data_IF_695537022920
#
_entry.id   IF_695537022920
#
_cell.length_a   1.000
_cell.length_b   1.000
_cell.length_c   1.000
_cell.angle_alpha   90.00
_cell.angle_beta   90.00
_cell.angle_gamma   90.00
#
_symmetry.space_group_name_H-M   'P 1'
#
loop_
_entity.id
_entity.type
_entity.pdbx_description
1 polymer ?
#
# COMPACT_ATOMS: atom_id res chain seq x y z
N UNK A 1 -14.43 -37.58 8.95
CA UNK A 1 -12.84 -37.50 9.88
C UNK A 1 -12.53 -36.21 9.69
N UNK A 2 -12.77 -35.36 10.87
CA UNK A 2 -12.05 -33.93 10.92
C UNK A 2 -10.54 -33.50 10.35
N UNK A 3 -10.16 -33.80 9.53
CA UNK A 3 -8.83 -33.02 9.38
C UNK A 3 -8.67 -31.97 9.88
N UNK A 4 -8.26 -31.97 11.45
CA UNK A 4 -7.52 -31.01 11.83
C UNK A 4 -6.02 -30.48 11.24
N UNK A 5 -6.51 -28.89 10.61
CA UNK A 5 -5.16 -28.32 9.80
C UNK A 5 -3.97 -28.33 10.77
N UNK A 6 -2.73 -28.49 11.07
CA UNK A 6 -2.13 -27.58 12.09
C UNK A 6 -2.37 -26.30 12.15
N UNK A 7 -2.65 -26.10 13.93
CA UNK A 7 -2.41 -24.89 14.32
C UNK A 7 -1.28 -25.05 14.63
N UNK A 8 -0.55 -24.25 13.76
CA UNK A 8 0.74 -23.65 14.00
C UNK A 8 1.02 -22.60 14.94
N UNK A 9 0.99 -23.05 16.73
CA UNK A 9 1.57 -22.18 17.47
C UNK A 9 2.46 -21.94 17.08
N UNK A 10 2.86 -20.69 16.44
CA UNK A 10 4.03 -19.66 16.16
C UNK A 10 4.72 -19.57 17.82
N UNK A 11 5.77 -19.23 17.85
CA UNK A 11 6.12 -18.99 18.48
C UNK A 11 6.34 -17.20 18.99
N UNK A 12 6.03 -16.56 19.67
CA UNK A 12 6.02 -15.11 19.41
C UNK A 12 6.80 -14.39 18.44
N UNK A 13 7.42 -13.55 17.71
CA UNK A 13 8.31 -13.13 16.79
C UNK A 13 8.86 -12.40 17.83
N UNK A 14 10.46 -12.01 17.99
CA UNK A 14 11.56 -11.76 18.77
C UNK A 14 11.28 -10.29 17.99
N UNK A 15 10.70 -9.21 19.31
CA UNK A 15 10.88 -7.78 19.35
C UNK A 15 12.49 -7.53 19.63
N UNK A 16 13.51 -7.19 18.68
CA UNK A 16 14.68 -6.82 18.31
C UNK A 16 14.69 -5.62 19.30
N UNK A 17 16.34 -4.94 20.23
CA UNK A 17 16.87 -3.91 20.53
C UNK A 17 17.28 -3.39 19.19
N UNK A 18 17.62 -1.95 19.15
CA UNK A 18 18.30 -1.00 17.93
C UNK A 18 17.02 -1.02 16.66
N UNK A 19 18.23 -0.66 15.89
CA UNK A 19 17.44 -0.64 14.50
C UNK A 19 18.14 -1.35 12.91
N UNK A 20 17.14 -1.35 11.77
CA UNK A 20 17.63 -2.53 10.88
C UNK A 20 19.02 -2.19 10.55
N UNK A 21 19.51 -0.35 9.84
CA UNK A 21 20.53 -0.25 9.69
C UNK A 21 21.21 -0.86 10.82
N UNK A 22 21.63 -0.86 12.24
CA UNK A 22 22.59 -0.90 12.54
C UNK A 22 23.15 -2.46 12.77
N UNK A 23 22.26 -3.27 12.01
CA UNK A 23 22.06 -4.58 11.55
C UNK A 23 22.45 -5.06 10.32
N UNK A 24 22.59 -3.96 9.39
CA UNK A 24 22.90 -4.14 8.16
C UNK A 24 21.70 -4.50 7.46
N UNK A 25 20.43 -3.99 7.81
CA UNK A 25 19.74 -4.29 6.95
C UNK A 25 19.06 -3.11 6.18
N UNK A 26 18.68 -3.43 5.45
CA UNK A 26 17.58 -2.35 4.34
C UNK A 26 16.52 -2.92 3.29
N UNK A 27 15.60 -1.90 3.36
CA UNK A 27 14.08 -1.91 2.65
C UNK A 27 14.54 -2.21 1.03
N UNK A 28 13.99 -3.57 0.52
CA UNK A 28 14.29 -4.33 -0.74
C UNK A 28 13.19 -3.10 -1.35
N UNK A 29 13.64 -3.11 -2.70
CA UNK A 29 13.11 -2.76 -3.84
C UNK A 29 11.55 -3.52 -3.87
N UNK A 30 10.19 -2.99 -4.59
CA UNK A 30 9.40 -3.75 -4.34
C UNK A 30 9.51 -4.72 -5.40
N UNK A 31 10.10 -4.41 -6.49
CA UNK A 31 10.57 -5.76 -7.77
C UNK A 31 11.68 -6.81 -7.24
N UNK A 32 12.19 -6.69 -6.26
CA UNK A 32 13.11 -7.38 -5.50
C UNK A 32 12.20 -9.08 -5.65
N UNK A 33 12.74 -10.23 -5.69
CA UNK A 33 11.98 -11.71 -5.81
C UNK A 33 11.05 -11.58 -4.95
N UNK A 34 9.97 -12.24 -4.28
CA UNK A 34 8.46 -12.32 -3.23
C UNK A 34 9.05 -13.95 -3.01
N UNK A 35 8.03 -13.76 -1.61
CA UNK A 35 8.18 -14.91 -1.20
C UNK A 35 6.78 -15.08 -0.88
N UNK A 36 5.95 -13.80 -0.87
CA UNK A 36 4.33 -14.08 -0.47
C UNK A 36 4.47 -12.28 -0.82
N UNK A 37 2.50 -12.65 -1.10
CA UNK A 37 1.95 -11.47 -0.93
C UNK A 37 0.57 -11.15 0.62
N UNK A 38 1.02 -10.46 1.06
CA UNK A 38 -0.85 -10.36 2.25
C UNK A 38 -1.56 -9.48 1.64
N UNK A 39 -2.90 -9.63 2.32
CA UNK A 39 -3.53 -9.26 2.14
C UNK A 39 -4.83 -9.14 3.63
N UNK A 40 -5.63 -8.34 3.17
CA UNK A 40 -6.60 -8.27 4.62
C UNK A 40 -7.88 -8.64 4.53
N UNK A 41 -9.02 -9.10 5.36
CA UNK A 41 -10.63 -9.26 4.20
C UNK A 41 -11.36 -8.32 4.86
N UNK A 42 -11.54 -7.72 3.67
CA UNK A 42 -12.53 -6.45 3.85
C UNK A 42 -14.04 -6.59 4.44
N UNK A 43 -14.35 -6.19 5.84
CA UNK A 43 -15.70 -6.52 6.00
C UNK A 43 -16.28 -5.43 6.65
N UNK A 44 -15.64 -4.46 7.29
CA UNK A 44 -16.01 -3.43 8.19
C UNK A 44 -17.56 -2.41 7.55
N UNK A 45 -18.76 -2.22 7.58
CA UNK A 45 -19.47 -1.85 7.06
C UNK A 45 -19.77 -0.49 6.90
N UNK A 46 -19.34 0.40 7.82
CA UNK A 46 -18.87 1.71 7.62
C UNK A 46 -17.91 1.80 6.78
N UNK A 47 -17.16 1.43 6.08
CA UNK A 47 -16.01 1.54 4.90
C UNK A 47 -16.61 0.88 3.73
N UNK A 48 -17.20 -0.10 3.83
CA UNK A 48 -17.10 -1.08 2.55
C UNK A 48 -19.01 -1.20 2.33
N UNK A 49 -19.90 -0.93 1.27
CA UNK A 49 -21.18 -1.19 1.02
C UNK A 49 -21.50 -2.42 0.99
N UNK A 50 -22.71 -2.50 1.21
CA UNK A 50 -23.09 -3.86 0.68
C UNK A 50 -22.78 -5.18 1.94
N UNK A 51 -22.54 -4.33 3.08
CA UNK A 51 -21.83 -5.31 4.48
C UNK A 51 -20.48 -6.16 3.65
N UNK A 52 -20.00 -5.30 2.69
CA UNK A 52 -18.41 -5.56 2.72
C UNK A 52 -18.35 -6.20 1.13
N UNK A 53 -20.00 -7.52 0.46
CA UNK A 53 -19.75 -8.57 -0.73
C UNK A 53 -19.20 -7.69 -1.81
N UNK A 54 -19.39 -6.90 -2.48
CA UNK A 54 -18.95 -6.43 -3.40
C UNK A 54 -17.40 -6.14 -3.12
N UNK A 55 -16.71 -5.52 -1.95
CA UNK A 55 -15.12 -5.62 -1.88
C UNK A 55 -14.31 -7.07 -2.01
N UNK A 56 -15.00 -7.50 -1.33
CA UNK A 56 -14.69 -9.10 -1.26
C UNK A 56 -14.72 -9.74 -2.31
N UNK A 57 -15.53 -9.61 -3.13
CA UNK A 57 -15.47 -10.46 -4.63
C UNK A 57 -14.25 -9.53 -5.44
N UNK A 58 -14.18 -8.50 -5.20
CA UNK A 58 -12.61 -7.34 -5.65
C UNK A 58 -11.48 -8.13 -5.46
N UNK A 59 -11.68 -8.58 -3.99
CA UNK A 59 -10.45 -8.81 -3.37
C UNK A 59 -10.10 -10.46 -3.56
N UNK A 60 -11.50 -10.72 -3.87
CA UNK A 60 -10.85 -12.41 -4.80
C UNK A 60 -10.46 -12.44 -5.94
N UNK A 61 -10.45 -11.45 -7.05
CA UNK A 61 -9.86 -11.28 -7.86
C UNK A 61 -8.46 -10.84 -7.84
N UNK A 62 -8.09 -10.18 -7.17
CA UNK A 62 -7.25 -9.51 -6.98
C UNK A 62 -5.54 -10.58 -6.37
N UNK A 63 -6.19 -11.04 -5.54
CA UNK A 63 -5.67 -12.36 -5.13
C UNK A 63 -5.39 -13.90 -5.61
N UNK A 64 -6.50 -13.61 -6.84
CA UNK A 64 -6.09 -14.71 -7.83
C UNK A 64 -5.64 -14.54 -8.54
N UNK A 65 -5.42 -13.12 -9.06
CA UNK A 65 -4.37 -12.72 -10.16
C UNK A 65 -3.10 -12.69 -9.16
N UNK A 66 -2.55 -12.16 -8.18
CA UNK A 66 -1.28 -12.59 -7.57
C UNK A 66 -0.92 -14.00 -7.86
N UNK A 67 -1.92 -14.62 -7.28
CA UNK A 67 -1.57 -16.33 -6.78
C UNK A 67 -1.10 -16.92 -7.77
N UNK A 68 -1.70 -16.29 -9.41
CA UNK A 68 -0.79 -17.18 -10.63
C UNK A 68 1.20 -17.19 -10.18
N UNK A 69 1.53 -16.03 -9.43
CA UNK A 69 3.02 -16.54 -9.49
C UNK A 69 3.34 -16.28 -8.12
N UNK A 70 2.75 -15.39 -7.39
CA UNK A 70 3.22 -15.11 -6.00
C UNK A 70 2.32 -16.10 -4.76
N UNK A 71 2.89 -16.56 -4.17
CA UNK A 71 1.61 -17.28 -2.90
C UNK A 71 1.04 -15.97 -1.86
N UNK A 72 -0.52 -16.46 -1.79
CA UNK A 72 -1.35 -15.41 -1.36
C UNK A 72 -1.59 -15.80 0.27
N UNK A 73 -1.47 -14.61 1.03
CA UNK A 73 -1.57 -14.87 2.25
C UNK A 73 -3.18 -13.99 2.63
N UNK A 74 -4.10 -14.22 3.50
CA UNK A 74 -5.21 -13.39 3.46
C UNK A 74 -5.76 -13.64 5.11
N UNK A 75 -5.30 -12.54 5.43
CA UNK A 75 -5.52 -12.28 7.16
C UNK A 75 -7.21 -12.12 6.89
N UNK A 76 -7.73 -12.84 8.11
CA UNK A 76 -9.21 -12.83 8.01
C UNK A 76 -9.79 -13.06 9.50
N UNK A 77 -10.97 -12.17 9.99
CA UNK A 77 -11.36 -12.22 11.49
C UNK A 77 -11.66 -13.58 11.76
N UNK A 78 -11.86 -14.32 12.70
CA UNK A 78 -12.66 -15.59 13.19
C UNK A 78 -13.97 -16.19 12.64
N UNK A 79 -14.78 -14.48 12.53
CA UNK A 79 -16.28 -14.98 12.44
C UNK A 79 -16.34 -14.96 11.03
N UNK A 80 -15.27 -14.70 10.04
CA UNK A 80 -15.64 -14.19 8.27
C UNK A 80 -14.72 -15.35 8.26
N UNK A 81 -13.89 -16.34 8.67
CA UNK A 81 -12.94 -17.37 7.70
C UNK A 81 -14.27 -18.83 6.87
N UNK A 82 -15.26 -18.93 7.42
CA UNK A 82 -16.30 -19.79 6.74
C UNK A 82 -16.85 -18.93 5.39
N UNK A 83 -17.00 -17.53 5.85
CA UNK A 83 -17.27 -16.54 4.10
C UNK A 83 -16.23 -16.57 3.28
N UNK A 84 -15.07 -15.78 4.03
CA UNK A 84 -13.22 -16.05 3.56
C UNK A 84 -13.42 -17.20 2.25
N UNK A 85 -13.31 -18.35 3.11
CA UNK A 85 -13.40 -19.51 2.30
C UNK A 85 -14.14 -19.98 1.37
N UNK A 86 -15.08 -19.56 1.05
CA UNK A 86 -16.20 -19.67 0.31
C UNK A 86 -16.14 -18.92 -0.78
N UNK A 87 -15.52 -17.66 -0.76
CA UNK A 87 -15.75 -16.87 -1.95
C UNK A 87 -14.33 -16.86 -2.81
N UNK A 88 -13.16 -17.06 -1.51
CA UNK A 88 -11.39 -17.13 -1.98
C UNK A 88 -11.34 -18.04 -3.05
N UNK A 89 -10.28 -18.44 -4.14
CA UNK A 89 -9.47 -19.20 -4.75
C UNK A 89 -9.20 -20.05 -3.86
N UNK A 90 -8.84 -21.59 -4.03
CA UNK A 90 -8.34 -22.49 -3.69
C UNK A 90 -6.69 -21.99 -2.77
N UNK A 91 -6.06 -21.23 -4.02
CA UNK A 91 -4.62 -20.62 -4.36
C UNK A 91 -4.47 -20.23 -3.37
N UNK A 92 -5.08 -19.61 -2.38
CA UNK A 92 -5.34 -18.38 -1.31
C UNK A 92 -5.10 -18.89 -0.15
N UNK A 93 -4.42 -18.60 0.56
CA UNK A 93 -4.20 -18.95 2.08
C UNK A 93 -4.81 -18.72 2.79
N UNK A 94 -6.16 -18.56 3.86
CA UNK A 94 -6.86 -18.02 5.43
C UNK A 94 -5.52 -18.36 6.40
N UNK A 95 -5.70 -16.94 6.84
CA UNK A 95 -4.74 -16.62 8.31
C UNK A 95 -5.71 -16.11 8.94
N UNK A 96 -6.08 -17.13 10.32
CA UNK A 96 -7.09 -16.59 11.80
C UNK A 96 -6.25 -15.06 12.16
N UNK A 97 -6.74 -13.76 11.35
CA UNK A 97 -6.07 -12.60 12.45
C UNK A 97 -7.21 -11.50 12.24
N UNK A 98 -6.69 -10.66 13.33
CA UNK A 98 -8.27 -9.54 13.71
C UNK A 98 -7.31 -8.91 13.18
N UNK A 99 -8.20 -7.70 12.83
CA UNK A 99 -8.05 -6.75 11.69
C UNK A 99 -9.36 -5.42 11.98
N UNK A 100 -9.20 -4.27 11.94
CA UNK A 100 -10.49 -3.37 12.19
C UNK A 100 -10.70 -3.22 10.64
N UNK A 101 -9.59 -3.00 9.79
CA UNK A 101 -9.87 -3.05 8.57
C UNK A 101 -8.77 -3.93 7.24
N UNK A 102 -8.42 -3.81 6.18
CA UNK A 102 -8.37 -4.15 4.70
C UNK A 102 -7.16 -4.06 4.01
N UNK A 103 -6.82 -2.76 4.77
CA UNK A 103 -5.24 -1.90 4.04
C UNK A 103 -4.09 -2.19 4.93
N UNK A 104 -3.63 -3.56 4.21
CA UNK A 104 -2.24 -4.27 4.58
C UNK A 104 -1.54 -4.06 4.04
N UNK A 105 -1.20 -2.77 3.14
CA UNK A 105 -0.21 -1.83 2.99
C UNK A 105 0.40 -1.15 3.80
N UNK A 106 -0.25 -0.22 4.82
CA UNK A 106 -0.43 0.89 5.82
C UNK A 106 -0.34 0.23 7.36
N UNK A 107 -1.05 -1.37 7.31
CA UNK A 107 -0.85 -1.82 8.87
C UNK A 107 -0.37 -2.58 8.58
N UNK A 108 0.85 -3.30 7.68
CA UNK A 108 1.46 -4.55 7.24
C UNK A 108 2.68 -4.39 7.74
N UNK A 109 3.61 -4.86 8.08
CA UNK A 109 5.02 -4.64 8.42
C UNK A 109 6.06 -4.61 7.04
N UNK A 110 6.59 -3.45 7.43
CA UNK A 110 8.02 -2.81 6.19
C UNK A 110 9.39 -4.00 6.32
N UNK A 111 9.34 -5.25 5.32
CA UNK A 111 10.40 -5.84 5.24
C UNK A 111 11.38 -5.42 4.95
N UNK A 112 12.57 -5.84 5.59
CA UNK A 112 14.13 -5.43 5.73
C UNK A 112 14.47 -6.68 5.33
N UNK A 113 15.68 -6.34 4.52
CA UNK A 113 16.22 -7.78 4.33
C UNK A 113 18.13 -7.32 4.38
N UNK A 114 18.93 -8.33 4.34
CA UNK A 114 20.11 -8.10 4.35
C UNK A 114 21.12 -9.05 3.31
N UNK A 115 22.42 -8.68 3.47
CA UNK A 115 23.12 -9.68 2.67
C UNK A 115 24.05 -10.87 2.65
N UNK A 116 23.63 -11.40 3.83
CA UNK A 116 23.21 -12.74 4.15
C UNK A 116 21.91 -13.78 3.92
N UNK A 117 20.35 -13.06 3.52
CA UNK A 117 20.15 -13.61 3.25
C UNK A 117 18.91 -13.88 4.44
N UNK A 118 18.97 -12.80 5.12
CA UNK A 118 18.26 -12.67 6.64
C UNK A 118 17.25 -11.75 5.84
N UNK A 119 15.92 -11.85 6.66
CA UNK A 119 14.61 -10.84 6.66
C UNK A 119 14.29 -10.59 7.99
N UNK A 120 13.59 -9.54 8.13
CA UNK A 120 13.15 -8.91 9.27
C UNK A 120 12.01 -8.02 8.89
N UNK A 121 11.16 -7.34 10.02
CA UNK A 121 10.26 -6.93 10.11
C UNK A 121 10.65 -5.04 10.32
N UNK A 122 9.95 -4.37 10.17
CA UNK A 122 9.82 -3.35 10.55
C UNK A 122 8.27 -2.96 10.77
N UNK A 123 7.94 -2.90 12.26
CA UNK A 123 6.04 -2.31 13.21
C UNK A 123 6.60 -0.71 13.27
N UNK A 124 5.65 -0.21 12.61
CA UNK A 124 5.44 1.20 12.52
C UNK A 124 4.15 1.30 13.68
N UNK A 125 4.53 2.45 13.51
CA UNK A 125 2.72 3.23 14.73
C UNK A 125 1.98 3.14 14.14
N UNK A 126 0.84 3.12 13.97
CA UNK A 126 -0.26 2.89 13.50
C UNK A 126 -1.34 4.20 13.44
N UNK A 127 -2.11 5.15 13.33
CA UNK A 127 -2.97 6.23 13.68
C UNK A 127 -4.35 5.86 12.89
N UNK A 128 -4.67 5.70 12.12
CA UNK A 128 -6.15 5.32 11.09
C UNK A 128 -5.60 6.98 10.31
N UNK A 129 -4.54 6.93 9.58
CA UNK A 129 -4.20 8.09 8.65
C UNK A 129 -4.41 9.48 9.46
N UNK A 130 -4.35 9.71 11.02
CA UNK A 130 -4.48 11.03 11.20
C UNK A 130 -5.05 10.68 12.66
N UNK A 131 -5.49 9.63 13.25
CA UNK A 131 -5.87 9.71 14.80
C UNK A 131 -7.15 10.38 15.30
N UNK A 132 -7.72 10.66 16.11
CA UNK A 132 -8.95 11.76 16.33
C UNK A 132 -8.53 13.00 16.37
N UNK A 133 -8.04 13.50 15.26
CA UNK A 133 -7.65 15.02 14.53
C UNK A 133 -7.63 14.34 12.71
N UNK A 134 -8.45 14.14 12.42
CA UNK A 134 -8.18 14.24 10.92
C UNK A 134 -8.91 13.15 10.71
N UNK A 135 -8.53 11.34 11.15
CA UNK A 135 -8.01 10.18 10.97
C UNK A 135 -9.63 9.69 10.64
N UNK A 136 -9.19 8.52 9.32
CA UNK A 136 -10.86 7.74 8.75
C UNK A 136 -11.69 6.96 9.50
N UNK A 137 -11.10 6.49 11.30
CA UNK A 137 -12.13 6.04 11.92
C UNK A 137 -11.27 5.72 13.54
N UNK A 138 -12.08 5.49 14.37
CA UNK A 138 -11.33 6.15 15.66
C UNK A 138 -11.36 4.41 16.46
N UNK A 139 -11.02 3.59 15.70
CA UNK A 139 -10.82 2.33 15.79
C UNK A 139 -9.91 1.47 15.63
N UNK A 140 -8.28 1.46 15.76
CA UNK A 140 -7.83 1.53 15.18
C UNK A 140 -6.53 0.47 16.08
N UNK A 141 -7.10 -0.37 17.14
CA UNK A 141 -6.41 -1.20 17.49
C UNK A 141 -5.94 -2.61 17.23
N UNK A 142 -6.54 -3.46 16.32
CA UNK A 142 -6.57 -4.35 15.50
C UNK A 142 -5.36 -4.38 14.83
N UNK A 143 -5.37 -2.79 14.21
CA UNK A 143 -4.47 -2.93 12.66
C UNK A 143 -3.71 -2.39 13.22
N UNK A 144 -3.29 -1.65 14.50
CA UNK A 144 -1.64 -1.85 14.93
C UNK A 144 -1.28 -2.90 15.65
N UNK A 145 -1.60 -3.59 15.71
CA UNK A 145 -1.04 -4.83 15.58
C UNK A 145 -0.59 -6.13 14.36
N UNK A 146 -1.02 -5.51 13.34
CA UNK A 146 -0.88 -6.54 11.86
C UNK A 146 0.02 -6.73 12.13
N UNK A 147 1.17 -5.80 12.15
CA UNK A 147 2.77 -5.92 11.48
C UNK A 147 3.25 -6.91 12.64
N UNK A 148 2.98 -6.73 13.82
CA UNK A 148 3.59 -7.91 14.76
C UNK A 148 2.73 -9.69 14.54
N UNK A 149 1.37 -9.34 13.95
CA UNK A 149 1.26 -10.79 13.66
C UNK A 149 1.30 -11.27 12.25
N UNK A 150 1.93 -10.36 11.36
CA UNK A 150 2.63 -11.22 10.39
C UNK A 150 3.95 -11.62 10.62
N UNK A 151 4.51 -11.13 11.31
CA UNK A 151 5.90 -11.51 11.89
C UNK A 151 6.09 -12.42 12.61
N UNK A 152 4.63 -12.51 13.82
CA UNK A 152 4.67 -14.15 14.13
C UNK A 152 4.40 -15.39 13.32
N UNK A 153 3.37 -15.23 12.25
CA UNK A 153 2.67 -15.99 11.62
C UNK A 153 4.27 -16.45 10.62
N UNK A 154 5.27 -15.20 10.47
CA UNK A 154 6.32 -15.28 8.92
C UNK A 154 7.46 -16.44 9.89
N UNK A 155 7.36 -15.91 11.76
CA UNK A 155 8.71 -16.27 13.01
C UNK A 155 9.75 -15.38 12.14
N UNK A 156 9.80 -14.24 11.83
CA UNK A 156 10.67 -13.04 11.68
C UNK A 156 10.64 -12.23 12.75
N UNK A 157 11.92 -11.51 13.01
CA UNK A 157 12.21 -11.35 13.94
C UNK A 157 11.97 -9.71 13.40
N UNK A 158 11.38 -8.54 14.59
CA UNK A 158 10.68 -7.37 14.33
C UNK A 158 11.57 -6.32 14.94
N UNK A 159 11.62 -5.01 14.43
CA UNK A 159 12.37 -3.60 14.95
C UNK A 159 10.96 -3.12 15.30
N UNK A 160 10.42 -2.26 16.18
CA UNK A 160 9.29 -1.58 16.91
C UNK A 160 9.92 -0.22 16.41
N UNK A 161 9.67 0.87 15.72
CA UNK A 161 9.50 1.99 15.22
C UNK A 161 8.67 3.38 16.11
N UNK A 162 9.48 4.04 16.46
CA UNK A 162 8.82 5.38 17.18
C UNK A 162 8.55 6.48 16.11
N UNK A 163 7.90 6.01 15.21
CA UNK A 163 7.32 6.38 14.05
C UNK A 163 5.64 6.22 13.64
N UNK A 164 4.82 7.32 13.66
CA UNK A 164 3.56 7.09 12.86
C UNK A 164 3.67 6.85 11.50
N UNK A 165 3.94 5.67 11.16
CA UNK A 165 4.43 5.82 9.49
C UNK A 165 3.27 4.64 8.92
N UNK A 166 2.64 4.59 7.50
CA UNK A 166 1.79 3.68 6.65
C UNK A 166 3.17 3.14 5.60
N UNK A 167 2.83 1.93 5.14
CA UNK A 167 3.71 1.38 4.18
C UNK A 167 3.00 2.36 2.76
N UNK A 168 2.01 2.80 2.40
CA UNK A 168 1.76 3.77 1.15
C UNK A 168 2.28 4.67 0.95
N UNK A 169 2.28 5.17 2.35
CA UNK A 169 3.66 6.60 2.34
C UNK A 169 4.96 6.85 2.10
N UNK A 170 5.62 5.84 1.28
CA UNK A 170 6.91 5.37 1.41
C UNK A 170 7.12 4.73 -0.12
N UNK A 171 8.02 4.69 -1.04
CA UNK A 171 8.73 4.10 -1.89
C UNK A 171 9.80 4.03 -2.23
N UNK A 172 10.49 3.13 -2.17
CA UNK A 172 11.99 2.92 -2.66
C UNK A 172 12.55 2.05 -3.84
N UNK A 173 13.54 2.73 -4.26
CA UNK A 173 14.29 1.84 -5.10
C UNK A 173 15.19 0.87 -4.88
N UNK A 174 14.91 0.24 -3.60
CA UNK A 174 16.06 -0.88 -2.95
C UNK A 174 17.61 0.04 -3.10
N UNK A 175 18.13 0.76 -3.48
CA UNK A 175 19.11 1.49 -3.79
C UNK A 175 20.08 2.23 -2.83
N UNK A 176 19.17 2.93 -2.15
CA UNK A 176 19.20 3.62 -0.92
C UNK A 176 17.99 5.06 -1.22
N UNK A 177 17.18 5.56 -1.99
CA UNK A 177 16.52 6.07 -2.84
C UNK A 177 15.48 6.05 -1.74
N UNK A 178 14.29 6.91 -1.49
CA UNK A 178 13.05 7.14 -0.65
C UNK A 178 11.96 8.28 -1.42
N UNK A 179 11.31 7.80 -2.11
CA UNK A 179 10.53 8.42 -2.03
C UNK A 179 9.04 9.10 -1.10
N UNK A 180 8.46 10.11 -0.65
CA UNK A 180 7.41 10.73 0.15
C UNK A 180 7.14 11.71 -0.60
N UNK A 181 5.91 12.14 0.21
CA UNK A 181 5.02 13.32 0.02
C UNK A 181 4.81 14.02 1.01
N UNK A 182 5.32 15.96 1.80
CA UNK A 182 5.49 16.86 2.44
C UNK A 182 4.12 16.36 3.19
N UNK A 183 2.90 16.46 2.09
CA UNK A 183 1.41 16.78 2.30
C UNK A 183 1.06 15.36 3.84
N UNK A 184 1.91 14.40 3.62
CA UNK A 184 1.61 13.72 4.10
C UNK A 184 2.31 13.16 5.53
N UNK A 185 3.87 12.74 5.38
CA UNK A 185 4.76 12.67 6.31
C UNK A 185 5.33 13.97 7.06
N UNK A 186 4.78 15.32 7.18
CA UNK A 186 5.12 16.39 7.87
C UNK A 186 3.72 16.77 7.76
N UNK A 187 2.40 16.51 8.00
CA UNK A 187 0.86 16.58 8.32
C UNK A 187 1.18 16.08 9.78
N UNK A 188 0.78 17.38 10.50
CA UNK A 188 0.60 17.97 11.76
C UNK A 188 -0.45 16.24 12.83
N UNK A 189 -1.48 15.45 11.75
CA UNK A 189 -2.01 14.46 12.14
C UNK A 189 -1.10 12.98 12.46
N UNK A 190 -0.12 12.86 12.08
CA UNK A 190 1.10 11.86 12.05
C UNK A 190 1.79 12.16 13.29
N UNK A 191 3.34 12.64 13.29
CA UNK A 191 4.51 13.39 13.97
C UNK A 191 4.53 14.38 14.24
N UNK A 192 3.66 14.83 14.82
CA UNK A 192 4.01 16.64 15.19
C UNK A 192 4.99 17.08 16.00
N UNK A 193 5.51 15.93 16.79
CA UNK A 193 6.53 16.75 17.44
C UNK A 193 7.95 15.91 16.58
N UNK A 194 7.87 15.74 15.69
CA UNK A 194 9.11 15.73 14.35
C UNK A 194 9.17 16.38 13.70
N UNK A 195 10.41 16.84 13.01
CA UNK A 195 10.37 17.32 12.08
C UNK A 195 11.23 16.81 11.10
N UNK A 196 11.03 17.88 9.48
CA UNK A 196 11.48 16.64 8.20
C UNK A 196 12.76 15.98 8.71
N UNK A 197 14.04 16.62 9.25
CA UNK A 197 15.13 16.27 9.31
C UNK A 197 15.27 14.77 10.28
N UNK A 198 14.39 14.84 11.36
CA UNK A 198 14.16 13.66 12.52
C UNK A 198 13.43 12.93 11.69
N UNK A 199 12.48 12.97 10.95
CA UNK A 199 11.70 11.89 10.13
C UNK A 199 13.02 11.18 9.21
N UNK A 200 13.31 11.91 8.69
CA UNK A 200 14.35 11.59 7.85
C UNK A 200 15.33 10.32 8.33
N UNK A 201 15.78 11.15 9.88
CA UNK A 201 16.96 10.18 10.63
C UNK A 201 16.07 8.74 10.42
N UNK A 202 15.10 9.06 11.40
CA UNK A 202 14.19 7.34 11.34
C UNK A 202 14.18 6.73 10.10
N UNK A 203 13.31 7.57 8.94
CA UNK A 203 14.06 6.85 7.94
C UNK A 203 15.12 5.70 7.45
N UNK A 204 16.32 6.51 7.90
CA UNK A 204 17.58 6.10 7.48
C UNK A 204 18.17 4.59 8.47
N UNK A 205 17.42 5.21 9.63
CA UNK A 205 17.42 3.85 10.37
C UNK A 205 17.08 2.29 10.72
N UNK A 206 15.37 2.99 10.32
CA UNK A 206 14.80 1.75 9.93
C UNK A 206 14.66 1.02 8.36
N UNK A 207 14.93 1.73 7.41
CA UNK A 207 15.14 1.77 6.20
C UNK A 207 16.07 1.30 5.47
N UNK A 208 17.56 1.63 6.21
CA UNK A 208 18.87 1.88 5.65
C UNK A 208 18.86 2.31 3.94
N UNK A 209 17.67 3.67 4.21
CA UNK A 209 18.10 4.49 2.64
C UNK A 209 18.88 5.68 3.33
N UNK A 210 19.25 6.51 2.07
CA UNK A 210 20.32 7.65 2.55
C UNK A 210 19.92 8.87 1.83
N UNK A 211 18.75 8.88 0.60
CA UNK A 211 18.48 10.12 -0.33
C UNK A 211 17.12 10.18 -0.22
N UNK A 212 16.26 11.43 0.14
CA UNK A 212 15.39 11.63 -0.04
C UNK A 212 14.89 12.13 -1.24
N UNK A 213 13.71 11.54 -2.06
CA UNK A 213 12.97 12.93 -2.99
C UNK A 213 11.34 13.31 -2.13
N UNK A 214 11.25 14.72 -1.97
CA UNK A 214 10.26 14.67 -0.96
C UNK A 214 9.24 15.45 -2.50
N UNK A 215 8.09 14.93 -2.56
CA UNK A 215 6.95 15.62 -3.47
C UNK A 215 6.06 16.24 -2.37
N UNK A 216 5.63 17.69 -3.09
CA UNK A 216 4.89 18.61 -2.20
C UNK A 216 3.71 17.76 -1.74
N UNK A 217 2.81 17.10 -2.86
CA UNK A 217 1.62 16.62 -2.80
C UNK A 217 1.10 15.74 -2.95
N UNK A 218 0.31 14.42 -3.24
CA UNK A 218 -0.07 13.55 -3.82
C UNK A 218 -1.20 13.66 -4.54
N UNK A 219 -1.47 12.57 -4.43
CA UNK A 219 -3.08 12.78 -5.81
C UNK A 219 -4.10 13.74 -4.77
N UNK A 220 -4.59 13.99 -5.37
CA UNK A 220 -6.22 15.42 -5.01
C UNK A 220 -7.21 14.95 -4.61
N UNK A 221 -7.57 15.16 -3.65
CA UNK A 221 -8.89 14.63 -2.40
C UNK A 221 -8.32 13.29 -2.39
N UNK A 222 -6.97 12.53 -1.61
CA UNK A 222 -6.49 11.82 -1.28
C UNK A 222 -6.71 11.91 0.16
N UNK A 223 -7.36 10.67 0.53
CA UNK A 223 -8.28 10.55 2.00
C UNK A 223 -6.67 10.25 2.96
N UNK A 224 -6.26 10.13 2.86
CA UNK A 224 -4.55 9.48 3.37
C UNK A 224 -3.55 10.82 3.56
N UNK A 225 -3.82 11.86 3.06
CA UNK A 225 -3.33 13.01 3.03
C UNK A 225 -1.82 12.48 2.14
N UNK A 226 -2.14 12.44 1.02
CA UNK A 226 -1.37 12.47 -0.21
C UNK A 226 -0.34 11.02 0.17
N UNK A 227 -0.97 10.20 0.00
CA UNK A 227 0.13 9.14 -0.24
C UNK A 227 1.05 8.95 -1.18
N UNK A 228 2.49 8.55 -1.38
CA UNK A 228 2.96 8.76 -2.08
C UNK A 228 2.66 7.65 -3.26
N UNK A 229 2.06 6.25 -2.99
CA UNK A 229 1.85 5.33 -4.14
C UNK A 229 1.02 5.29 -4.93
N UNK A 230 0.03 6.74 -4.67
CA UNK A 230 -1.00 6.85 -5.66
C UNK A 230 -0.30 7.69 -6.66
N UNK A 231 0.75 8.90 -6.17
CA UNK A 231 1.10 9.73 -7.35
C UNK A 231 2.45 9.23 -7.22
N UNK A 232 3.17 8.56 -7.47
CA UNK A 232 4.53 8.64 -7.66
C UNK A 232 5.08 7.05 -7.08
N UNK A 233 5.64 5.81 -8.08
CA UNK A 233 6.42 4.70 -7.53
C UNK A 233 7.77 4.69 -8.10
N UNK A 234 9.31 4.23 -8.06
CA UNK A 234 9.63 3.35 -8.90
C UNK A 234 9.44 2.50 -9.42
N UNK A 235 9.79 2.19 -10.35
CA UNK A 235 9.89 1.15 -11.67
C UNK A 235 10.86 0.35 -11.62
N UNK A 236 11.88 0.85 -11.54
CA UNK A 236 13.57 0.01 -11.52
C UNK A 236 14.04 1.10 -11.14
N UNK A 237 15.66 1.11 -10.81
CA UNK A 237 16.62 1.97 -10.19
C UNK A 237 16.95 3.25 -11.72
N UNK A 238 16.31 4.53 -10.92
CA UNK A 238 16.75 5.77 -11.70
C UNK A 238 15.42 5.82 -12.47
N UNK A 239 14.36 5.11 -12.55
CA UNK A 239 12.86 4.99 -13.27
C UNK A 239 11.80 5.55 -12.47
N UNK A 240 11.01 6.05 -13.04
CA UNK A 240 9.84 6.18 -11.51
C UNK A 240 8.41 6.73 -12.57
N UNK A 241 7.48 5.68 -12.29
CA UNK A 241 5.60 6.12 -12.70
C UNK A 241 5.29 7.55 -12.20
N UNK A 242 4.56 8.14 -12.99
CA UNK A 242 3.78 9.84 -11.84
C UNK A 242 2.54 9.63 -12.78
N UNK A 243 1.94 9.94 -11.89
CA UNK A 243 0.75 10.33 -12.17
C UNK A 243 0.65 11.77 -12.89
N UNK A 244 -0.42 11.67 -13.63
CA UNK A 244 -0.44 12.64 -14.68
C UNK A 244 -1.70 12.96 -15.85
N UNK A 245 -2.16 14.08 -15.31
CA UNK A 245 -3.12 14.62 -16.18
C UNK A 245 -2.48 15.76 -17.16
N UNK A 246 -2.98 15.88 -18.38
CA UNK A 246 -3.05 17.09 -19.26
C UNK A 246 -4.05 18.55 -19.27
N UNK A 247 -5.36 17.58 -18.53
CA UNK A 247 -6.46 18.63 -18.15
C UNK A 247 -6.01 19.53 -16.98
N UNK A 248 -5.73 20.99 -17.51
CA UNK A 248 -5.31 22.34 -16.75
C UNK A 248 -6.42 22.65 -16.11
N UNK A 249 -7.84 22.31 -16.23
CA UNK A 249 -8.98 22.42 -15.20
C UNK A 249 -8.84 21.68 -14.02
N UNK A 250 -8.30 20.17 -14.26
CA UNK A 250 -8.36 19.38 -13.44
C UNK A 250 -7.74 19.80 -11.91
N UNK A 251 -7.67 20.05 -11.00
CA UNK A 251 -6.86 20.60 -9.85
C UNK A 251 -6.04 19.50 -9.73
N UNK A 252 -5.76 18.32 -10.28
CA UNK A 252 -4.59 17.67 -10.00
C UNK A 252 -3.47 17.73 -10.99
N UNK A 253 -3.77 18.62 -12.12
CA UNK A 253 -2.88 18.71 -12.98
C UNK A 253 -1.53 19.69 -12.37
N UNK A 254 -2.02 20.75 -11.19
CA UNK A 254 -1.07 21.67 -10.90
C UNK A 254 0.05 20.62 -10.08
N UNK A 255 -0.48 19.51 -9.07
CA UNK A 255 -0.13 18.61 -8.65
C UNK A 255 1.43 17.88 -9.24
N UNK A 256 0.99 17.49 -10.55
CA UNK A 256 1.17 16.57 -10.88
C UNK A 256 2.90 17.34 -11.88
N UNK A 257 2.29 18.84 -12.15
CA UNK A 257 3.29 19.50 -12.72
C UNK A 257 4.23 20.07 -11.72
N UNK A 258 3.89 20.26 -10.46
CA UNK A 258 4.67 20.37 -9.02
C UNK A 258 5.67 18.74 -9.30
N UNK A 259 5.10 17.62 -8.97
CA UNK A 259 5.85 16.27 -8.56
C UNK A 259 6.91 15.92 -10.36
N UNK A 260 5.93 16.68 -11.19
CA UNK A 260 7.13 16.40 -12.44
C UNK A 260 8.77 17.47 -12.37
N UNK A 261 8.68 18.87 -11.82
CA UNK A 261 9.60 19.62 -11.64
C UNK A 261 10.40 19.41 -10.84
N UNK A 262 9.93 18.68 -9.76
CA UNK A 262 10.85 18.04 -8.25
C UNK A 262 11.23 16.76 -9.23
N UNK A 263 10.99 15.69 -9.93
CA UNK A 263 11.40 14.33 -9.96
C UNK A 263 12.69 14.90 -11.28
N UNK A 264 12.02 15.61 -12.46
CA UNK A 264 12.93 15.91 -13.39
C UNK A 264 14.43 16.97 -12.72
N UNK A 265 14.44 17.18 -11.82
CA UNK A 265 15.80 18.71 -11.19
C UNK A 265 16.13 16.98 -9.98
N UNK A 266 15.89 16.26 -9.48
CA UNK A 266 16.33 15.69 -8.72
C UNK A 266 17.81 13.94 -9.62
N UNK A 267 18.57 13.34 -8.67
CA UNK A 267 19.06 12.16 -8.69
C UNK A 267 18.83 11.59 -7.84
N UNK A 268 18.89 9.87 -8.05
CA UNK A 268 18.52 8.86 -7.09
C UNK A 268 20.06 8.83 -6.50
N UNK A 269 20.37 7.76 -4.75
CA UNK A 269 21.25 7.94 -4.33
C UNK A 269 22.27 7.47 -5.01
N UNK A 270 22.31 6.88 -5.90
CA UNK A 270 23.78 7.06 -7.02
C UNK A 270 23.86 7.83 -7.70
N UNK A 271 23.24 8.82 -8.06
CA UNK A 271 23.48 10.05 -9.11
C UNK A 271 23.20 9.96 -10.05
N UNK A 272 21.99 9.23 -10.33
CA UNK A 272 21.56 8.99 -11.50
C UNK A 272 20.27 10.07 -12.03
N UNK A 273 20.08 10.77 -12.74
CA UNK A 273 18.88 11.36 -13.30
C UNK A 273 17.90 10.47 -13.19
N UNK A 274 16.56 10.87 -13.11
CA UNK A 274 15.01 10.00 -13.09
C UNK A 274 14.76 10.10 -14.40
N UNK A 275 14.35 9.10 -14.88
CA UNK A 275 13.39 8.90 -16.21
C UNK A 275 12.07 8.80 -15.66
N UNK A 276 10.76 9.91 -16.35
CA UNK A 276 9.87 9.96 -15.51
C UNK A 276 8.85 9.30 -17.10
N UNK A 277 8.61 8.34 -16.44
CA UNK A 277 7.05 7.79 -17.04
C UNK A 277 5.50 8.44 -16.53
N UNK A 278 4.90 9.45 -17.48
CA UNK A 278 3.91 10.00 -17.41
C UNK A 278 2.47 8.80 -17.37
N UNK A 279 1.89 8.43 -16.15
CA UNK A 279 1.01 7.23 -16.47
C UNK A 279 -0.22 7.87 -16.01
N UNK A 280 -1.05 8.10 -17.34
CA UNK A 280 -2.49 8.85 -17.63
C UNK A 280 -3.40 8.43 -16.02
N UNK A 281 -4.15 10.08 -15.98
CA UNK A 281 -4.92 9.79 -14.90
C UNK A 281 -6.21 9.14 -14.91
N UNK A 282 -7.36 8.23 -14.70
CA UNK A 282 -8.47 8.02 -14.72
C UNK A 282 -9.18 9.53 -15.20
N UNK A 283 -10.24 9.82 -15.35
CA UNK A 283 -11.46 10.85 -15.96
C UNK A 283 -11.71 11.04 -13.86
N UNK A 284 -11.99 12.01 -14.25
CA UNK A 284 -12.71 11.91 -12.35
C UNK A 284 -13.57 11.12 -11.99
N UNK A 285 -13.38 11.00 -11.02
CA UNK A 285 -14.27 9.93 -10.89
C UNK A 285 -15.37 10.09 -9.29
N UNK A 286 -15.95 9.91 -9.21
CA UNK A 286 -17.19 10.52 -8.08
C UNK A 286 -17.92 9.15 -7.58
N UNK A 287 -18.48 9.23 -6.23
CA UNK A 287 -19.04 8.48 -5.74
C UNK A 287 -20.60 9.32 -5.96
N UNK A 288 -21.34 7.50 -6.23
CA UNK A 288 -23.20 7.88 -6.89
C UNK A 288 -23.80 7.60 -5.46
N UNK A 289 -24.74 8.12 -5.89
CA UNK A 289 -25.84 7.55 -4.56
C UNK A 289 -25.91 6.63 -4.35
N UNK A 290 -26.26 5.25 -5.25
CA UNK A 290 -26.50 4.20 -5.29
C UNK A 290 -24.90 3.39 -4.56
N UNK A 291 -23.82 3.70 -4.20
CA UNK A 291 -22.68 3.49 -4.26
C UNK A 291 -22.61 3.57 -2.61
N UNK A 292 -23.05 5.07 -2.14
CA UNK A 292 -22.62 5.56 -1.07
C UNK A 292 -24.14 5.11 0.30
N UNK A 293 -25.26 4.38 -0.43
CA UNK A 293 -26.78 4.59 0.07
C UNK A 293 -26.75 3.33 1.27
N UNK A 294 -26.03 2.26 1.24
CA UNK A 294 -25.65 1.23 2.47
C UNK A 294 -24.22 0.61 2.89
N UNK A 295 -23.97 2.17 2.76
CA UNK A 295 -22.11 2.04 3.92
C UNK A 295 -22.99 2.94 5.45
N UNK A 296 -22.83 2.07 5.89
CA UNK A 296 -23.49 2.32 7.88
C UNK A 296 -22.76 3.79 7.85
N UNK A 297 -23.56 4.40 9.02
CA UNK A 297 -22.68 5.39 9.54
C UNK A 297 -22.56 5.26 10.99
N UNK A 298 -21.33 5.11 11.20
CA UNK A 298 -20.35 5.38 12.63
C UNK A 298 -19.70 6.20 12.73
N UNK A 299 -18.48 6.48 13.32
CA UNK A 299 -17.17 7.19 13.37
C UNK A 299 -16.46 7.80 12.52
N UNK A 300 -16.27 6.57 11.59
CA UNK A 300 -15.63 6.38 10.40
C UNK A 300 -16.04 7.95 9.56
N UNK A 301 -15.23 8.04 8.64
CA UNK A 301 -15.57 9.49 7.74
C UNK A 301 -16.77 8.83 6.38
N UNK A 302 -18.06 9.68 6.67
CA UNK A 302 -18.77 9.32 5.59
C UNK A 302 -18.76 9.42 4.34
N UNK A 303 -18.82 8.20 3.68
CA UNK A 303 -19.28 8.25 2.13
C UNK A 303 -20.25 8.99 2.05
N UNK A 304 -19.61 10.16 0.39
CA UNK A 304 -20.54 11.22 0.69
C UNK A 304 -20.69 11.17 -1.37
N UNK A 305 -22.42 10.93 -1.57
CA UNK A 305 -22.15 11.27 -3.17
C UNK A 305 -22.07 11.95 -3.77
N UNK A 306 -21.14 12.44 -5.13
CA UNK A 306 -20.82 13.92 -5.23
C UNK A 306 -19.32 13.72 -5.06
N UNK A 307 -18.56 13.35 -4.10
CA UNK A 307 -17.30 13.62 -3.26
C UNK A 307 -16.29 12.53 -4.44
N UNK A 308 -15.54 13.39 -4.56
CA UNK A 308 -14.23 12.74 -5.60
C UNK A 308 -13.37 11.61 -5.13
N UNK A 309 -13.40 10.72 -6.10
CA UNK A 309 -12.48 9.71 -5.84
C UNK A 309 -10.97 9.74 -6.08
N UNK A 310 -10.06 8.95 -5.49
CA UNK A 310 -8.40 9.93 -5.62
C UNK A 310 -8.18 8.47 -6.53
N UNK A 311 -8.32 8.24 -7.82
CA UNK A 311 -8.74 6.95 -8.64
C UNK A 311 -6.79 7.33 -9.11
N UNK A 312 -5.85 6.19 -9.18
CA UNK A 312 -5.33 6.79 -9.81
C UNK A 312 -4.35 4.92 -10.52
N UNK A 313 -3.76 4.92 -11.34
CA UNK A 313 -3.04 3.31 -12.47
C UNK A 313 -1.52 3.50 -11.69
N UNK A 314 -1.35 4.96 -10.58
CA UNK A 314 0.42 3.94 -10.22
C UNK A 314 -0.31 3.19 -9.15
N UNK A 315 -1.08 3.42 -8.80
CA UNK A 315 -1.64 2.59 -7.46
C UNK A 315 -1.74 0.86 -8.09
N UNK A 316 -0.54 0.45 -8.64
CA UNK A 316 -0.49 -0.94 -8.99
C UNK A 316 0.74 -2.00 -8.18
N UNK A 317 0.45 -3.34 -7.76
CA UNK A 317 1.08 -4.06 -7.31
C UNK A 317 2.29 -4.41 -8.45
N UNK A 318 3.50 -4.66 -8.25
CA UNK A 318 4.36 -5.21 -8.88
C UNK A 318 4.49 -6.70 -8.07
N UNK A 319 4.43 -7.52 -8.43
CA UNK A 319 4.63 -8.97 -8.10
C UNK A 319 5.83 -9.97 -8.65
N UNK A 320 6.15 -10.90 -8.56
CA UNK A 320 6.77 -12.00 -9.30
C UNK A 320 6.58 -12.10 -11.24
N UNK A 321 7.20 -11.08 -11.47
CA UNK A 321 7.34 -11.13 -13.26
C UNK A 321 5.74 -11.09 -13.39
N UNK A 322 4.62 -10.01 -12.66
CA UNK A 322 3.19 -9.49 -12.97
C UNK A 322 3.29 -8.43 -12.67
N UNK A 323 2.62 -7.25 -13.17
CA UNK A 323 2.21 -6.27 -12.55
C UNK A 323 0.45 -5.99 -12.58
N UNK A 324 -0.16 -5.70 -11.25
CA UNK A 324 -1.25 -5.94 -11.40
C UNK A 324 -1.85 -4.35 -10.57
N UNK A 325 -2.21 -4.03 -11.91
CA UNK A 325 -3.46 -2.60 -11.87
C UNK A 325 -4.53 -2.66 -11.78
N UNK A 326 -5.18 -1.60 -11.34
CA UNK A 326 -6.99 -1.44 -11.19
C UNK A 326 -7.22 -0.94 -12.97
N UNK A 327 -8.58 -1.40 -13.14
CA UNK A 327 -9.11 -0.57 -13.87
C UNK A 327 -10.21 0.22 -13.37
N UNK A 328 -10.17 1.33 -13.95
CA UNK A 328 -10.65 2.58 -13.18
C UNK A 328 -11.60 2.96 -14.40
N UNK A 329 -10.99 3.16 -15.41
CA UNK A 329 -12.03 4.33 -16.82
C UNK A 329 -11.82 3.71 -17.88
N UNK A 330 -12.56 3.16 -18.45
CA UNK A 330 -12.79 2.46 -19.52
C UNK A 330 -12.23 3.34 -21.07
N UNK A 331 -12.53 4.66 -21.07
CA UNK A 331 -11.54 5.42 -21.74
C UNK A 331 -10.14 5.41 -21.79
N UNK A 332 -9.38 5.25 -20.41
CA UNK A 332 -8.09 5.69 -20.09
C UNK A 332 -7.20 4.07 -19.94
N UNK A 333 -7.91 3.07 -19.28
CA UNK A 333 -7.23 1.64 -18.84
C UNK A 333 -6.28 1.46 -20.23
N UNK A 334 -6.97 1.27 -21.12
CA UNK A 334 -6.13 1.07 -22.64
C UNK A 334 -4.67 1.55 -22.76
N UNK A 335 -4.78 2.73 -22.38
CA UNK A 335 -4.04 3.69 -22.59
C UNK A 335 -2.98 3.35 -21.49
N UNK A 336 -3.25 3.53 -20.01
CA UNK A 336 -2.35 2.78 -19.58
C UNK A 336 -1.69 1.33 -18.86
N UNK A 337 -2.73 0.45 -19.67
CA UNK A 337 -1.89 -0.94 -20.08
C UNK A 337 -1.09 -0.87 -21.06
N UNK A 338 -1.22 -0.35 -22.07
CA UNK A 338 -0.03 0.19 -23.13
C UNK A 338 1.33 0.62 -22.70
N UNK A 339 1.23 1.64 -21.39
CA UNK A 339 2.09 2.00 -20.69
C UNK A 339 2.94 1.31 -20.12
N UNK A 340 2.00 0.80 -18.94
CA UNK A 340 2.88 -0.34 -18.06
C UNK A 340 3.37 -1.69 -18.80
N UNK A 341 2.74 -1.69 -20.10
CA UNK A 341 3.73 -3.11 -20.80
C UNK A 341 5.10 -2.36 -21.39
N UNK A 342 5.33 -1.18 -22.05
CA UNK A 342 6.31 -0.29 -22.60
C UNK A 342 7.15 -0.31 -20.82
N UNK A 343 6.90 -0.20 -19.88
CA UNK A 343 7.52 0.08 -18.45
C UNK A 343 8.08 -0.86 -17.94
N UNK A 344 7.29 -2.35 -18.06
CA UNK A 344 7.75 -3.51 -17.36
C UNK A 344 7.62 -4.53 -18.96
N UNK A 345 8.67 -4.20 -19.51
CA UNK A 345 8.95 -5.37 -20.46
C UNK A 345 9.26 -7.00 -20.12
N UNK A 346 8.22 -7.79 -20.21
CA UNK A 346 8.39 -9.16 -19.54
C UNK A 346 7.68 -9.50 -18.69
N UNK A 347 6.87 -8.56 -18.07
CA UNK A 347 5.93 -8.73 -17.10
C UNK A 347 4.53 -8.94 -17.96
N UNK A 348 3.91 -9.75 -16.87
CA UNK A 348 2.46 -10.09 -17.09
C UNK A 348 1.48 -8.66 -16.87
N UNK A 349 1.05 -7.53 -17.46
CA UNK A 349 0.14 -6.69 -17.01
C UNK A 349 -1.56 -7.54 -16.91
N UNK A 350 -1.57 -7.43 -15.36
CA UNK A 350 -2.85 -7.54 -15.64
C UNK A 350 -4.17 -6.54 -15.01
N UNK A 351 -5.02 -6.24 -15.68
CA UNK A 351 -5.73 -5.06 -15.21
C UNK A 351 -6.90 -6.33 -14.37
N UNK A 352 -7.45 -5.67 -12.75
CA UNK A 352 -8.43 -6.26 -12.33
C UNK A 352 -9.55 -4.97 -12.03
N UNK A 353 -10.77 -4.81 -12.12
CA UNK A 353 -11.63 -4.14 -11.89
C UNK A 353 -11.84 -3.42 -10.46
N UNK A 354 -11.54 -2.49 -10.45
CA UNK A 354 -11.01 -1.94 -8.85
C UNK A 354 -11.83 -0.73 -8.52
N UNK A 355 -13.37 -0.49 -8.72
CA UNK A 355 -14.17 0.19 -8.06
C UNK A 355 -14.66 -0.02 -7.43
N UNK A 356 -14.97 -0.99 -6.64
CA UNK A 356 -15.33 -1.82 -5.19
C UNK A 356 -14.12 -1.26 -4.42
N UNK A 357 -12.82 -1.25 -5.02
CA UNK A 357 -11.78 -1.07 -3.57
C UNK A 357 -11.52 0.30 -3.48
N UNK A 358 -11.55 1.39 -4.89
CA UNK A 358 -11.53 2.88 -4.59
C UNK A 358 -12.85 3.66 -4.20
N UNK A 359 -13.97 2.78 -3.97
CA UNK A 359 -14.96 3.35 -2.89
C UNK A 359 -14.73 3.38 -1.60
N UNK A 360 -13.69 2.19 -1.29
CA UNK A 360 -13.00 2.25 0.06
C UNK A 360 -12.30 3.61 0.66
N UNK A 361 -11.43 4.29 -0.17
CA UNK A 361 -10.43 5.25 -0.49
C UNK A 361 -8.90 4.43 -0.90
N UNK A 362 -8.77 3.60 -1.47
CA UNK A 362 -7.58 3.19 -2.01
C UNK A 362 -7.88 2.48 -3.26
N UNK A 363 -6.19 1.46 -3.07
CA UNK A 363 -6.57 0.82 -4.17
C UNK A 363 -5.71 -0.25 -4.49
N UNK A 364 -5.08 -1.23 -5.05
CA UNK A 364 -4.72 -2.71 -5.35
C UNK A 364 -3.24 -2.31 -4.71
N UNK A 365 -2.50 -1.37 -4.69
CA UNK A 365 -1.37 -1.08 -3.86
C UNK A 365 -1.33 -1.06 -2.75
N UNK A 366 -2.58 -0.22 -2.04
CA UNK A 366 -3.31 -0.11 -0.52
C UNK A 366 -3.74 -1.26 0.19
N UNK A 367 -4.32 -2.47 -0.50
CA UNK A 367 -4.56 -3.96 -0.04
C UNK A 367 -3.79 -4.70 0.11
N UNK A 368 -2.33 -4.54 -0.31
CA UNK A 368 -1.34 -5.75 -0.72
C UNK A 368 0.18 -5.34 0.12
N UNK A 369 0.80 -6.38 0.71
CA UNK A 369 2.11 -5.70 1.18
C UNK A 369 3.16 -7.47 0.77
N UNK A 370 3.69 -6.76 0.28
CA UNK A 370 4.63 -8.29 -0.29
C UNK A 370 5.73 -8.73 0.93
N UNK A 371 5.87 -9.44 0.57
CA UNK A 371 7.13 -10.50 1.41
C UNK A 371 8.21 -10.34 0.43
N UNK A 372 9.18 -10.03 0.64
CA UNK A 372 10.75 -10.36 -0.23
C UNK A 372 11.33 -11.58 0.48
N UNK A 373 11.80 -12.54 -0.52
CA UNK A 373 12.43 -13.58 -0.74
C UNK A 373 13.77 -12.85 0.46
N UNK A 374 13.92 -13.93 1.38
CA UNK A 374 15.11 -14.19 2.09
C UNK A 374 16.28 -14.39 1.87
#
# INVERSE_FOLDING_TARGET
MSVKGPVLQSAASQALPGTPQQDGFFMPAEWAKQDAVWMLWPYRQDNWRGKGVPAQQTFAKVAEAISRTTPVFMGVPAEFMAQAKATLPASVTLVEMASDDAWMRDTGPTMVINGAGERRAVDWQFNAWGGLNGGLYANWQQDEKIAVQVSDFLNDAHYSAPLVLEGGSIHTDGEGTLLTTAECLLNPNRNPHLNQVQIEQLLREYLGVTHFIWLQDGVYNDETDGHIDNMCCFVRPGEVALHWTDDQQDPQYARSVAAFKVLSNAVDAKGRKLKIWKLPAPGPLYNTEAETFDVLSSDAVPRTAGERLAGSYVNFLISNQQIIYPLLDSSTDGLAHDLLQQIFPGYAIVGVPAREILLGGGNIHCITQQIPAA
#
